data_IF_025419377371
#
_entry.id   IF_025419377371
#
_cell.length_a   1.000
_cell.length_b   1.000
_cell.length_c   1.000
_cell.angle_alpha   90.00
_cell.angle_beta   90.00
_cell.angle_gamma   90.00
#
_symmetry.space_group_name_H-M   'P 1'
#
loop_
_entity.id
_entity.type
_entity.pdbx_description
1 polymer ?
#
# COMPACT_ATOMS: atom_id res chain seq x y z
N UNK A 1 3.84 18.40 20.06
CA UNK A 1 2.60 17.58 19.80
C UNK A 1 2.96 15.93 19.83
N UNK A 2 2.91 15.31 20.62
CA UNK A 2 3.13 13.87 20.62
C UNK A 2 2.14 12.96 19.71
N UNK A 3 2.63 12.57 18.59
CA UNK A 3 1.75 11.71 17.85
C UNK A 3 1.44 10.56 18.46
N UNK A 4 0.24 9.71 18.91
CA UNK A 4 -0.06 8.70 19.33
C UNK A 4 -0.17 7.83 17.93
N UNK A 5 0.25 6.95 17.63
CA UNK A 5 0.18 5.99 16.90
C UNK A 5 -1.14 4.86 17.62
N UNK A 6 -2.36 5.52 16.87
CA UNK A 6 -3.46 4.50 17.36
C UNK A 6 -3.82 3.32 16.55
N UNK A 7 -4.34 2.21 17.85
CA UNK A 7 -4.26 0.73 17.41
C UNK A 7 -4.47 0.41 16.03
N UNK A 8 -3.74 -0.59 15.29
CA UNK A 8 -3.63 -1.08 13.86
C UNK A 8 -5.15 -1.39 13.37
N UNK A 9 -5.49 -0.96 12.28
CA UNK A 9 -6.73 -1.36 11.90
C UNK A 9 -6.12 -2.37 10.89
N UNK A 10 -6.86 -3.26 10.84
CA UNK A 10 -6.97 -4.39 9.49
C UNK A 10 -7.35 -3.65 7.63
N UNK A 11 -6.40 -3.94 7.19
CA UNK A 11 -7.02 -3.34 5.45
C UNK A 11 -7.06 -4.40 4.91
N UNK A 12 -7.70 -4.57 3.55
CA UNK A 12 -7.78 -5.34 2.54
C UNK A 12 -8.18 -4.42 1.14
N UNK A 13 -7.37 -4.56 0.07
CA UNK A 13 -7.42 -3.58 -0.92
C UNK A 13 -6.98 -4.55 -2.14
N UNK A 14 -7.76 -3.79 -3.42
CA UNK A 14 -7.18 -4.04 -4.33
C UNK A 14 -6.00 -3.22 -5.85
N UNK A 15 -5.54 -3.29 -6.54
CA UNK A 15 -5.46 -2.48 -7.43
C UNK A 15 -5.15 -3.04 -8.97
N UNK A 16 -5.83 -2.64 -9.56
CA UNK A 16 -6.13 -3.12 -11.21
C UNK A 16 -5.10 -2.51 -11.96
N UNK A 17 -3.93 -2.98 -12.88
CA UNK A 17 -3.05 -2.53 -13.69
C UNK A 17 -3.74 -2.55 -14.76
N UNK A 18 -3.56 -1.29 -16.06
CA UNK A 18 -4.07 -1.44 -17.18
C UNK A 18 -3.31 -1.44 -18.38
N UNK A 19 -3.16 -1.31 -20.03
CA UNK A 19 -2.12 -1.54 -20.64
C UNK A 19 -0.85 -2.58 -19.99
N UNK A 20 -1.33 -3.18 -19.35
CA UNK A 20 -0.12 -4.97 -19.30
C UNK A 20 0.64 -4.85 -17.86
N UNK A 21 -0.06 -3.42 -17.18
CA UNK A 21 0.48 -3.45 -15.78
C UNK A 21 -0.11 -4.17 -14.84
N UNK A 22 0.75 -4.82 -13.68
CA UNK A 22 0.43 -5.85 -12.70
C UNK A 22 -0.91 -5.73 -12.06
N UNK A 23 -2.03 -6.69 -11.74
CA UNK A 23 -2.86 -6.71 -10.82
C UNK A 23 -2.79 -6.60 -9.71
N UNK A 24 -2.91 -6.46 -8.19
CA UNK A 24 -2.53 -6.84 -7.12
C UNK A 24 -3.99 -6.65 -6.27
N UNK A 25 -3.81 -7.47 -5.27
CA UNK A 25 -4.78 -7.72 -3.93
C UNK A 25 -3.52 -7.87 -2.61
N UNK A 26 -3.64 -7.14 -1.63
CA UNK A 26 -3.18 -7.03 -0.67
C UNK A 26 -3.78 -6.74 0.69
N UNK A 27 -3.16 -6.61 1.72
CA UNK A 27 -3.87 -7.16 3.14
C UNK A 27 -2.65 -6.76 4.19
N UNK A 28 -3.18 -6.51 5.58
CA UNK A 28 -2.42 -5.95 6.34
C UNK A 28 -2.72 -5.32 7.73
N UNK A 29 -1.51 -4.46 8.27
CA UNK A 29 -2.26 -3.79 9.03
C UNK A 29 -1.88 -2.42 9.07
N UNK A 30 -2.69 -1.33 9.36
CA UNK A 30 -2.21 0.27 9.24
C UNK A 30 -2.64 1.10 10.40
N UNK A 31 -1.75 1.70 11.03
CA UNK A 31 -1.26 2.78 12.13
C UNK A 31 -1.60 4.06 11.56
N UNK A 32 -2.72 4.49 11.89
CA UNK A 32 -2.53 6.00 11.85
C UNK A 32 -2.25 7.00 13.30
N UNK A 33 -1.48 8.17 12.64
CA UNK A 33 -1.25 9.27 13.60
C UNK A 33 -1.53 10.35 13.34
N UNK A 34 -2.43 10.78 14.51
CA UNK A 34 -3.48 11.99 14.24
C UNK A 34 -2.11 13.54 14.13
N UNK A 35 -2.41 14.19 13.79
CA UNK A 35 -1.15 15.74 13.44
C UNK A 35 -2.05 16.76 13.96
N UNK A 36 -3.44 16.82 13.93
CA UNK A 36 -4.64 17.59 14.33
C UNK A 36 -5.56 16.99 14.21
N UNK A 37 -7.07 17.82 14.26
CA UNK A 37 -8.41 17.29 14.13
C UNK A 37 -8.87 16.79 12.87
N UNK A 38 -7.87 17.00 11.51
CA UNK A 38 -7.98 17.28 10.62
C UNK A 38 -7.36 16.35 9.76
N UNK A 39 -5.91 16.48 10.01
CA UNK A 39 -4.74 16.02 9.34
C UNK A 39 -4.07 14.74 10.29
N UNK A 40 -3.94 13.32 9.04
CA UNK A 40 -3.10 12.59 9.76
C UNK A 40 -2.39 12.21 9.02
N UNK A 41 -0.96 11.35 9.43
CA UNK A 41 -0.50 10.67 8.73
C UNK A 41 -0.68 9.06 9.04
N UNK A 42 -0.15 8.54 7.86
CA UNK A 42 -0.88 6.63 7.79
C UNK A 42 0.58 5.84 6.88
N UNK A 43 0.57 4.77 7.88
CA UNK A 43 1.36 3.87 7.65
C UNK A 43 0.66 2.13 7.74
N UNK A 44 1.62 1.53 6.84
CA UNK A 44 1.01 0.35 6.76
C UNK A 44 1.99 -0.48 6.36
N UNK A 45 1.41 -2.39 6.77
CA UNK A 45 2.91 -3.34 6.81
C UNK A 45 1.50 -4.77 6.52
N UNK A 46 2.34 -5.05 5.46
CA UNK A 46 1.40 -6.05 4.84
C UNK A 46 2.11 -7.15 4.16
N UNK A 47 0.70 -8.19 3.33
CA UNK A 47 1.57 -8.70 2.39
C UNK A 47 0.23 -8.76 0.83
N UNK A 48 1.05 -9.27 0.05
CA UNK A 48 -0.17 -8.83 -1.70
C UNK A 48 0.33 -9.99 -2.36
N UNK A 49 -0.69 -10.35 -3.15
CA UNK A 49 -0.52 -11.15 -4.64
C UNK A 49 -0.34 -10.24 -5.63
N UNK A 50 0.42 -10.71 -6.72
CA UNK A 50 -0.42 -10.11 -7.97
C UNK A 50 -0.38 -10.77 -8.85
N UNK A 51 -0.36 -9.54 -10.24
CA UNK A 51 -0.23 -10.57 -11.84
C UNK A 51 1.15 -10.49 -12.68
N UNK A 52 1.44 -9.44 -11.92
CA UNK A 52 2.98 -9.38 -12.39
C UNK A 52 4.01 -10.28 -12.80
N UNK A 53 4.93 -10.11 -13.63
CA UNK A 53 6.02 -11.05 -14.06
C UNK A 53 6.54 -11.21 -13.14
N UNK A 54 7.34 -12.52 -13.15
CA UNK A 54 8.61 -13.62 -12.18
C UNK A 54 9.87 -13.23 -12.29
N UNK A 55 10.02 -12.98 -13.75
CA UNK A 55 11.11 -13.11 -14.81
C UNK A 55 10.97 -12.42 -15.18
N UNK A 56 12.61 -11.81 -15.62
CA UNK A 56 12.78 -10.62 -16.57
C UNK A 56 12.48 -10.88 -17.91
N UNK A 57 11.57 -10.39 -18.49
CA UNK A 57 11.09 -10.25 -20.41
C UNK A 57 10.98 -9.60 -20.82
N UNK A 58 11.94 -7.91 -19.94
CA UNK A 58 11.99 -6.68 -20.63
C UNK A 58 10.78 -6.01 -20.70
N UNK A 59 9.77 -6.55 -20.53
CA UNK A 59 8.11 -5.94 -20.49
C UNK A 59 7.42 -5.64 -19.00
N UNK A 60 8.37 -5.11 -17.78
CA UNK A 60 7.97 -4.33 -16.66
C UNK A 60 9.05 -4.73 -15.76
N UNK A 61 8.59 -4.56 -14.24
CA UNK A 61 9.20 -5.31 -13.51
C UNK A 61 9.23 -6.74 -13.27
N UNK A 62 10.36 -7.45 -13.00
CA UNK A 62 10.38 -8.83 -12.77
C UNK A 62 10.50 -8.90 -11.04
N UNK A 63 9.55 -9.25 -10.69
CA UNK A 63 9.03 -9.63 -9.07
C UNK A 63 9.36 -11.03 -8.29
N UNK A 64 10.27 -12.32 -9.29
CA UNK A 64 10.31 -13.12 -8.37
C UNK A 64 10.18 -13.78 -8.07
N UNK A 65 8.96 -13.64 -6.93
CA UNK A 65 7.38 -14.43 -6.56
C UNK A 65 6.67 -13.56 -6.12
N UNK A 66 5.38 -14.45 -6.20
CA UNK A 66 4.05 -14.27 -6.33
C UNK A 66 3.61 -13.41 -5.30
N UNK A 67 4.12 -13.84 -3.88
CA UNK A 67 3.92 -13.20 -2.84
C UNK A 67 4.80 -12.08 -1.94
N UNK A 68 4.39 -10.69 -2.25
CA UNK A 68 5.43 -9.48 -1.74
C UNK A 68 5.25 -9.20 -0.46
N UNK A 69 5.98 -8.32 0.44
CA UNK A 69 5.31 -7.76 1.46
C UNK A 69 4.71 -5.99 0.69
N UNK A 70 4.12 -5.53 0.99
CA UNK A 70 2.96 -4.45 1.19
C UNK A 70 3.27 -3.53 1.99
N UNK A 71 4.48 -2.23 1.40
CA UNK A 71 4.49 -1.62 2.61
C UNK A 71 4.06 0.02 2.18
N UNK A 72 3.31 0.53 2.91
CA UNK A 72 2.54 1.82 2.42
C UNK A 72 3.31 3.43 3.71
N UNK A 73 3.31 4.48 2.70
CA UNK A 73 2.99 5.82 3.79
C UNK A 73 2.06 6.32 2.77
N UNK A 74 1.32 7.29 3.87
CA UNK A 74 0.12 8.11 3.15
C UNK A 74 -0.09 9.02 4.40
N UNK A 75 -0.45 10.58 3.65
CA UNK A 75 -1.20 11.67 4.22
C UNK A 75 -2.65 11.60 3.88
N UNK A 76 -3.34 12.38 4.98
CA UNK A 76 -4.84 12.38 4.69
C UNK A 76 -5.24 13.54 5.81
N UNK A 77 -6.62 13.69 5.15
CA UNK A 77 -7.83 14.70 5.59
C UNK A 77 -8.77 14.17 5.94
N UNK A 78 -9.05 14.82 6.91
CA UNK A 78 -10.76 14.49 7.08
C UNK A 78 -11.56 15.64 7.11
N UNK A 79 -12.28 15.69 5.95
CA UNK A 79 -13.86 16.31 5.80
C UNK A 79 -14.20 16.63 6.84
N UNK A 80 -15.05 15.35 7.65
CA UNK A 80 -15.85 15.80 8.81
C UNK A 80 -15.44 14.52 9.34
N UNK A 81 -16.19 14.05 10.37
CA UNK A 81 -16.44 12.62 11.14
C UNK A 81 -16.64 11.07 10.27
N UNK A 82 -17.32 11.64 9.26
CA UNK A 82 -17.28 10.56 8.02
C UNK A 82 -16.45 10.31 7.13
N UNK A 83 -16.27 11.42 6.38
CA UNK A 83 -15.31 11.05 5.32
C UNK A 83 -13.93 11.84 5.56
N UNK A 84 -13.09 11.01 4.93
CA UNK A 84 -12.06 11.40 4.96
C UNK A 84 -11.09 11.39 3.26
N UNK A 85 -10.10 12.04 2.59
CA UNK A 85 -9.04 11.13 1.89
C UNK A 85 -7.93 10.97 2.61
N UNK A 86 -7.23 9.93 1.93
CA UNK A 86 -5.51 9.62 1.99
C UNK A 86 -4.94 9.35 0.64
N UNK A 87 -3.73 10.72 0.25
CA UNK A 87 -2.68 10.22 -0.64
C UNK A 87 -1.53 9.17 -0.30
N UNK A 88 -1.13 8.39 -1.16
CA UNK A 88 -0.57 7.38 -0.77
C UNK A 88 0.64 6.99 -1.63
N UNK A 89 1.43 6.19 -1.20
CA UNK A 89 2.65 5.78 -1.92
C UNK A 89 2.86 4.74 -1.22
N UNK A 90 3.18 3.70 -1.79
CA UNK A 90 3.12 2.39 -1.47
C UNK A 90 4.57 1.39 -2.37
N UNK A 91 5.27 0.42 -1.84
CA UNK A 91 5.97 -0.16 -2.19
C UNK A 91 5.71 -1.43 -2.04
N UNK A 92 6.36 -2.47 -2.42
CA UNK A 92 6.05 -3.97 -2.47
C UNK A 92 7.18 -4.57 -3.49
N UNK A 93 8.05 -5.63 -2.85
CA UNK A 93 9.20 -6.60 -2.67
C UNK A 93 9.10 -7.74 -1.94
N UNK A 94 9.98 -8.64 -1.81
CA UNK A 94 9.98 -9.99 -1.15
C UNK A 94 11.52 -9.69 -0.45
N UNK A 95 11.97 -9.09 -0.02
CA UNK A 95 13.08 -8.62 0.40
C UNK A 95 14.27 -9.14 0.03
N UNK A 96 14.45 -10.18 -0.76
CA UNK A 96 15.48 -10.83 -1.44
C UNK A 96 15.20 -12.21 -0.30
N UNK A 97 13.69 -12.62 0.09
CA UNK A 97 13.83 -14.24 0.74
C UNK A 97 13.26 -14.87 -0.02
N UNK A 98 12.80 -14.63 -1.26
CA UNK A 98 12.61 -15.56 -2.50
C UNK A 98 14.33 -15.25 -3.47
N UNK A 99 14.08 -16.38 -4.20
CA UNK A 99 15.18 -16.85 -5.61
C UNK A 99 14.66 -16.20 -6.52
N UNK A 100 15.15 -14.99 -7.36
CA UNK A 100 15.14 -14.78 -8.42
C UNK A 100 14.85 -13.35 -8.20
N UNK A 101 14.48 -12.17 -9.51
CA UNK A 101 14.41 -10.69 -9.36
C UNK A 101 13.99 -10.42 -8.65
N UNK A 102 13.81 -9.58 -8.31
CA UNK A 102 13.34 -8.48 -6.95
C UNK A 102 13.44 -7.07 -7.49
N UNK A 103 12.91 -6.46 -8.73
CA UNK A 103 13.00 -5.35 -8.99
C UNK A 103 12.13 -4.15 -8.14
N UNK A 104 11.03 -5.17 -7.28
CA UNK A 104 10.00 -4.41 -6.61
C UNK A 104 8.87 -3.78 -7.82
N UNK A 105 8.06 -3.20 -6.91
CA UNK A 105 7.00 -2.64 -7.98
C UNK A 105 6.00 -1.35 -6.55
N UNK A 106 6.41 -0.01 -6.90
CA UNK A 106 5.70 0.99 -6.44
C UNK A 106 4.79 1.92 -6.78
N UNK A 107 3.59 2.24 -6.25
CA UNK A 107 2.94 2.75 -6.40
C UNK A 107 2.31 4.38 -6.10
N UNK A 108 1.55 5.14 -6.21
CA UNK A 108 1.10 6.21 -5.79
C UNK A 108 -0.68 6.12 -6.26
N UNK A 109 -1.20 7.06 -4.95
CA UNK A 109 -2.38 6.88 -5.26
C UNK A 109 -3.29 7.69 -4.16
N UNK A 110 -4.65 7.59 -4.27
CA UNK A 110 -5.76 8.70 -3.26
C UNK A 110 -6.84 7.73 -3.31
N UNK A 111 -7.22 7.58 -1.82
CA UNK A 111 -8.17 6.85 -0.87
C UNK A 111 -9.03 7.53 -0.71
N UNK A 112 -10.53 7.43 -0.81
CA UNK A 112 -11.72 8.08 0.12
C UNK A 112 -11.97 6.98 1.18
N UNK A 113 -11.98 7.79 2.45
CA UNK A 113 -12.51 6.51 3.56
C UNK A 113 -13.80 7.44 4.32
N UNK A 114 -14.80 6.07 4.23
CA UNK A 114 -15.76 6.41 5.11
C UNK A 114 -16.15 6.04 6.36
N UNK A 115 -16.66 6.79 7.27
CA UNK A 115 -16.72 5.51 8.63
C UNK A 115 -17.90 5.79 8.90
N UNK A 116 -18.76 4.72 9.29
CA UNK A 116 -20.33 4.38 9.05
C UNK A 116 -21.00 5.01 10.64
#
# INVERSE_FOLDING_TARGET
MEAKAGAPRIHLGTSIGTGGEASQVFTGLSWTADINDTLFAEAGFGGLIHTGDLDDDGNGPALGCRLLFHEYIGLGYRFDTHWNVTAQVAHSSHADLCDGPNDGMARAGVQIGNKL
#
